data_IF_195252723222
#
_entry.id   IF_195252723222
#
_cell.length_a   1.000
_cell.length_b   1.000
_cell.length_c   1.000
_cell.angle_alpha   90.00
_cell.angle_beta   90.00
_cell.angle_gamma   90.00
#
_symmetry.space_group_name_H-M   'P 1'
#
loop_
_entity.id
_entity.type
_entity.pdbx_description
1 polymer ?
#
# COMPACT_ATOMS: atom_id res chain seq x y z
N UNK A 1 11.42 -4.46 7.18
CA UNK A 1 12.42 -5.48 6.72
C UNK A 1 14.14 -4.98 7.06
N UNK A 2 14.16 -3.30 7.06
CA UNK A 2 15.46 -2.63 7.27
C UNK A 2 15.41 -2.46 8.75
N UNK A 3 14.36 -1.82 9.83
CA UNK A 3 14.15 -1.15 10.93
C UNK A 3 13.37 -2.48 11.69
N UNK A 4 14.13 -2.42 13.34
CA UNK A 4 12.71 -3.32 14.32
C UNK A 4 11.30 -2.72 14.01
N UNK A 5 10.52 -3.42 14.84
CA UNK A 5 8.99 -3.21 14.67
C UNK A 5 9.43 -1.51 15.87
N UNK A 6 8.48 -0.86 15.63
CA UNK A 6 8.57 0.57 17.01
C UNK A 6 8.42 -0.19 18.02
N UNK A 7 9.49 0.03 19.02
CA UNK A 7 8.96 0.25 20.64
C UNK A 7 9.55 1.59 21.05
N UNK A 8 8.29 2.00 21.82
CA UNK A 8 8.19 3.58 22.57
C UNK A 8 9.80 3.70 23.64
N UNK A 9 9.65 2.23 24.31
CA UNK A 9 10.42 2.06 25.63
C UNK A 9 12.06 1.93 24.68
N UNK A 10 12.23 1.77 23.36
CA UNK A 10 14.17 1.25 22.62
C UNK A 10 14.47 2.24 21.87
N UNK A 11 12.63 2.85 21.33
CA UNK A 11 13.00 3.86 19.93
C UNK A 11 14.08 4.58 19.43
N UNK A 12 14.62 5.34 20.99
CA UNK A 12 15.50 6.26 20.71
C UNK A 12 17.13 5.48 20.45
N UNK A 13 17.17 4.20 20.89
CA UNK A 13 18.33 3.17 20.85
C UNK A 13 18.45 2.44 19.68
N UNK A 14 17.16 1.83 18.89
CA UNK A 14 17.01 1.44 17.90
C UNK A 14 17.38 2.12 16.74
N UNK A 15 18.29 1.69 15.51
CA UNK A 15 18.25 1.88 14.52
C UNK A 15 17.57 2.11 13.53
N UNK A 16 17.13 3.04 13.44
CA UNK A 16 16.04 3.98 12.36
C UNK A 16 16.89 4.06 10.56
N UNK A 17 16.52 4.89 9.93
CA UNK A 17 17.14 5.26 8.57
C UNK A 17 18.29 6.05 8.35
N UNK A 18 18.87 6.04 7.45
CA UNK A 18 19.81 7.46 7.18
C UNK A 18 18.70 8.30 6.82
N UNK A 19 18.66 9.41 7.34
CA UNK A 19 17.78 10.70 7.05
C UNK A 19 18.68 11.93 5.63
N UNK A 20 18.89 11.56 4.88
CA UNK A 20 19.03 12.36 3.60
C UNK A 20 18.12 13.41 3.88
N UNK A 21 17.79 14.43 4.02
CA UNK A 21 17.00 15.95 4.25
C UNK A 21 17.34 16.55 3.23
N UNK A 22 18.53 16.95 3.06
CA UNK A 22 19.25 17.95 2.17
C UNK A 22 19.99 16.96 0.50
N UNK A 23 19.30 17.20 -0.74
CA UNK A 23 20.27 17.30 -1.78
C UNK A 23 21.96 17.17 -1.70
N UNK A 24 22.10 16.32 -1.36
CA UNK A 24 23.89 16.19 -1.82
C UNK A 24 24.79 15.43 -2.50
N UNK A 25 24.76 15.09 -3.39
CA UNK A 25 25.33 14.47 -4.36
C UNK A 25 26.32 14.03 -4.27
N UNK A 26 26.85 13.08 -3.82
CA UNK A 26 28.51 12.64 -3.58
C UNK A 26 28.72 11.17 -3.83
N UNK A 27 30.07 10.95 -4.23
CA UNK A 27 30.51 9.98 -4.29
C UNK A 27 31.46 9.45 -3.46
N UNK A 28 31.92 10.02 -2.34
CA UNK A 28 32.29 10.06 -0.95
C UNK A 28 31.39 9.37 -0.02
N UNK A 29 31.64 8.02 0.34
CA UNK A 29 30.97 7.51 1.41
C UNK A 29 31.15 7.59 2.51
N UNK A 30 32.31 8.40 2.97
CA UNK A 30 32.73 9.01 4.32
C UNK A 30 31.24 10.34 4.47
N UNK A 31 31.06 10.34 3.79
CA UNK A 31 30.22 11.85 3.48
C UNK A 31 28.31 11.05 3.82
N UNK A 32 28.34 9.80 3.27
CA UNK A 32 27.41 9.80 3.58
C UNK A 32 26.49 9.42 5.00
N UNK A 33 25.14 9.88 5.03
CA UNK A 33 24.44 9.76 6.70
C UNK A 33 24.60 8.48 7.04
N UNK A 34 24.82 8.21 8.48
CA UNK A 34 24.81 7.43 9.36
C UNK A 34 23.17 6.84 9.61
N UNK A 35 23.09 5.70 10.13
CA UNK A 35 21.84 5.51 10.62
C UNK A 35 21.16 6.31 11.39
N UNK A 36 20.08 6.98 11.68
CA UNK A 36 19.01 7.46 12.79
C UNK A 36 18.63 6.67 13.73
N UNK A 37 17.94 7.46 14.81
CA UNK A 37 17.23 6.88 15.87
C UNK A 37 16.30 6.69 14.87
N UNK A 38 15.19 4.83 15.48
CA UNK A 38 13.89 4.96 15.06
C UNK A 38 12.69 5.53 14.87
N UNK A 39 13.45 6.19 16.47
CA UNK A 39 12.49 7.71 16.95
C UNK A 39 12.33 8.58 15.78
N UNK A 40 13.75 9.12 16.04
CA UNK A 40 13.95 9.81 14.80
C UNK A 40 13.28 10.30 13.09
N UNK A 41 13.34 8.49 13.19
CA UNK A 41 12.74 8.11 11.61
C UNK A 41 11.40 8.55 11.59
N UNK A 42 10.86 8.20 12.82
CA UNK A 42 8.95 8.24 12.57
C UNK A 42 8.88 9.32 12.94
N UNK A 43 9.36 10.10 13.72
CA UNK A 43 9.11 11.89 13.59
C UNK A 43 9.19 12.60 12.51
N UNK A 44 10.03 11.91 11.94
CA UNK A 44 10.61 12.35 9.85
C UNK A 44 9.09 12.62 9.55
N UNK A 45 8.56 11.32 9.77
CA UNK A 45 7.81 10.49 8.61
C UNK A 45 6.57 11.84 8.89
N UNK A 46 6.45 11.46 10.61
CA UNK A 46 5.04 12.32 10.83
C UNK A 46 4.91 13.84 10.44
N UNK A 47 6.63 14.34 10.51
CA UNK A 47 6.75 16.17 10.50
C UNK A 47 6.49 16.20 8.73
N UNK A 48 6.68 15.06 7.97
CA UNK A 48 6.70 15.24 6.22
C UNK A 48 5.10 14.81 6.45
N UNK A 49 4.74 14.14 6.78
CA UNK A 49 2.99 14.37 6.61
C UNK A 49 2.33 15.35 6.87
N UNK A 50 2.76 15.85 8.50
CA UNK A 50 1.96 16.91 8.65
C UNK A 50 2.00 18.39 7.65
N UNK A 51 3.34 18.38 7.47
CA UNK A 51 3.62 19.50 5.63
C UNK A 51 2.51 19.73 4.63
N UNK A 52 2.67 17.55 4.38
CA UNK A 52 1.91 18.03 2.89
C UNK A 52 0.49 17.82 3.24
N UNK A 53 -0.29 17.74 4.29
CA UNK A 53 -1.05 17.36 4.67
C UNK A 53 -1.28 19.22 4.89
N UNK A 54 -1.02 20.43 4.86
CA UNK A 54 -0.77 21.75 4.71
C UNK A 54 -0.58 22.48 3.19
N UNK A 55 -0.21 21.61 2.67
CA UNK A 55 0.45 21.53 0.96
C UNK A 55 -1.17 21.04 -0.33
N UNK A 56 -1.76 20.31 -0.01
CA UNK A 56 -2.43 18.98 0.16
C UNK A 56 -3.64 20.36 -0.23
N UNK A 57 -3.83 20.96 -0.70
CA UNK A 57 -5.17 21.66 -0.90
C UNK A 57 -6.48 21.30 -1.05
N UNK A 58 -7.32 21.78 -0.03
CA UNK A 58 -8.93 20.86 0.33
C UNK A 58 -9.67 21.32 -1.23
N UNK A 59 -9.25 22.41 -1.81
CA UNK A 59 -10.59 23.01 -2.47
C UNK A 59 -10.04 22.37 -3.91
N UNK A 60 -9.13 21.65 -4.43
CA UNK A 60 -9.01 20.94 -5.43
C UNK A 60 -10.26 19.60 -5.13
N UNK A 61 -11.48 19.83 -5.25
CA UNK A 61 -12.32 18.78 -5.46
C UNK A 61 -12.36 18.11 -6.94
N UNK A 62 -11.04 16.91 -6.98
CA UNK A 62 -10.84 15.94 -8.06
C UNK A 62 -12.07 15.24 -8.43
N UNK A 63 -12.69 15.89 -8.98
CA UNK A 63 -14.38 15.01 -9.44
C UNK A 63 -13.82 13.30 -9.68
N UNK A 64 -14.66 12.81 -9.43
CA UNK A 64 -14.22 11.28 -9.13
C UNK A 64 -14.74 10.57 -10.72
N UNK A 65 -14.69 11.39 -11.67
CA UNK A 65 -15.02 10.73 -13.18
C UNK A 65 -13.39 10.27 -13.96
N UNK A 66 -12.12 10.95 -13.39
CA UNK A 66 -10.66 10.63 -13.67
C UNK A 66 -9.86 9.94 -12.55
N UNK A 67 -10.35 8.72 -12.25
CA UNK A 67 -9.54 7.97 -11.37
C UNK A 67 -8.90 8.81 -10.15
N UNK A 68 -9.62 9.60 -9.73
CA UNK A 68 -9.14 10.18 -8.50
C UNK A 68 -8.49 9.37 -7.60
N UNK A 69 -8.47 8.17 -7.51
CA UNK A 69 -7.53 7.50 -6.73
C UNK A 69 -6.13 7.54 -6.42
N UNK A 70 -5.86 8.03 -7.73
CA UNK A 70 -4.10 8.10 -7.95
C UNK A 70 -3.44 9.50 -7.69
N UNK A 71 -4.31 10.55 -7.45
CA UNK A 71 -3.88 11.51 -6.57
C UNK A 71 -3.77 11.80 -5.57
N UNK A 72 -2.99 12.48 -4.50
CA UNK A 72 -2.97 12.70 -3.09
C UNK A 72 -3.66 13.78 -2.66
N UNK A 73 -4.27 12.98 -1.71
CA UNK A 73 -5.58 13.97 -1.00
C UNK A 73 -5.03 13.95 0.25
N UNK A 74 -6.34 15.34 1.26
CA UNK A 74 -6.14 15.46 2.40
C UNK A 74 -6.39 13.83 3.17
N UNK A 75 -7.75 13.46 2.40
CA UNK A 75 -8.10 12.08 3.06
C UNK A 75 -6.98 10.80 2.91
N UNK A 76 -6.16 10.79 1.80
CA UNK A 76 -4.84 9.98 2.24
C UNK A 76 -3.58 10.10 2.62
N UNK A 77 -3.61 11.71 3.66
CA UNK A 77 -2.38 11.73 4.53
C UNK A 77 -3.06 11.39 5.72
N UNK A 78 -4.32 11.48 6.22
CA UNK A 78 -4.99 11.35 7.28
C UNK A 78 -4.85 9.65 7.32
N UNK A 79 -5.01 9.17 6.48
CA UNK A 79 -5.09 7.42 6.14
C UNK A 79 -3.24 7.40 6.65
N UNK A 80 -2.68 8.00 5.83
CA UNK A 80 -1.50 7.41 5.98
C UNK A 80 -0.66 7.94 7.92
N UNK A 81 -1.34 8.79 8.39
CA UNK A 81 -1.01 9.22 9.80
C UNK A 81 -1.87 8.38 10.82
N UNK A 82 -2.74 7.80 10.06
CA UNK A 82 -3.58 7.06 11.44
C UNK A 82 -2.55 5.59 11.04
N UNK A 83 -2.21 4.82 9.86
CA UNK A 83 -1.27 4.14 9.74
C UNK A 83 0.23 4.01 10.57
N UNK A 84 1.11 5.01 10.65
CA UNK A 84 1.88 5.42 11.01
C UNK A 84 1.78 5.59 12.57
N UNK A 85 0.68 6.23 13.30
CA UNK A 85 0.06 6.09 14.46
C UNK A 85 0.02 5.03 15.29
N UNK A 86 -0.66 3.97 14.54
CA UNK A 86 -0.54 2.45 14.60
C UNK A 86 0.34 1.93 14.39
N UNK A 87 1.62 1.62 13.46
CA UNK A 87 2.79 1.04 13.95
C UNK A 87 3.70 1.82 14.82
N UNK A 88 3.28 3.24 15.89
CA UNK A 88 4.05 3.67 16.54
C UNK A 88 3.32 3.39 17.94
N UNK A 89 2.40 2.44 18.06
CA UNK A 89 1.27 1.89 19.14
C UNK A 89 0.88 3.69 19.66
N UNK A 90 0.68 4.87 19.39
CA UNK A 90 -0.13 5.85 19.54
C UNK A 90 -1.53 5.19 19.23
N UNK A 91 -2.05 4.66 19.88
CA UNK A 91 -3.56 4.31 19.46
C UNK A 91 -4.42 4.97 19.64
N UNK A 92 -4.24 6.74 20.23
CA UNK A 92 -5.50 7.34 20.42
C UNK A 92 -5.43 8.24 18.97
N UNK A 93 -3.91 8.82 18.49
CA UNK A 93 -4.13 9.27 16.78
C UNK A 93 -4.38 8.43 16.16
N UNK A 94 -4.10 7.07 16.04
CA UNK A 94 -4.73 5.98 14.86
C UNK A 94 -6.75 5.82 15.42
N UNK A 95 -7.02 5.98 16.12
CA UNK A 95 -8.40 5.57 16.60
C UNK A 95 -9.03 7.50 15.62
N UNK A 96 -8.15 8.51 16.27
CA UNK A 96 -8.60 9.62 16.01
C UNK A 96 -9.11 10.17 14.30
N UNK A 97 -7.64 9.42 13.83
CA UNK A 97 -7.78 9.68 12.30
C UNK A 97 -8.80 8.80 11.38
N UNK A 98 -8.51 7.21 12.33
CA UNK A 98 -9.46 6.41 11.24
C UNK A 98 -11.17 6.63 11.39
N UNK A 99 -11.13 7.23 12.53
CA UNK A 99 -12.41 7.57 12.89
C UNK A 99 -13.56 8.81 12.02
N UNK A 100 -12.30 9.79 11.87
CA UNK A 100 -12.75 10.81 11.06
C UNK A 100 -12.89 10.47 9.43
N UNK A 101 -12.33 9.67 8.76
CA UNK A 101 -12.11 8.89 7.53
C UNK A 101 -13.28 8.30 7.90
N UNK A 102 -13.90 7.32 8.32
CA UNK A 102 -14.92 6.57 8.59
C UNK A 102 -16.30 7.68 8.66
N UNK A 103 -16.22 8.72 9.45
CA UNK A 103 -17.12 9.19 9.47
C UNK A 103 -17.48 10.44 7.94
N UNK A 104 -16.69 10.18 7.45
CA UNK A 104 -16.97 11.03 6.01
C UNK A 104 -17.96 10.11 5.23
N UNK A 105 -17.88 8.80 5.10
CA UNK A 105 -19.16 8.33 4.37
C UNK A 105 -18.25 8.39 2.94
N UNK A 106 -17.04 8.50 2.55
CA UNK A 106 -16.59 8.61 1.59
C UNK A 106 -15.76 6.58 1.14
N UNK A 107 -16.16 5.89 1.83
CA UNK A 107 -15.21 5.27 1.47
C UNK A 107 -16.23 3.80 2.64
N UNK A 108 -16.82 3.64 2.20
CA UNK A 108 -17.90 2.64 2.67
C UNK A 108 -17.37 0.97 2.51
N UNK A 109 -16.94 0.43 3.17
CA UNK A 109 -16.95 -1.11 3.44
C UNK A 109 -17.88 -2.01 2.48
N UNK A 110 -16.80 -2.80 1.50
CA UNK A 110 -18.40 -3.42 0.42
C UNK A 110 -18.36 -4.78 1.59
N UNK A 111 -19.68 -5.18 1.12
CA UNK A 111 -20.63 -6.30 1.93
C UNK A 111 -20.38 -7.68 0.57
N UNK A 112 -21.00 -8.80 1.35
CA UNK A 112 -21.47 -9.94 0.54
C UNK A 112 -22.47 -10.00 -0.05
N UNK A 113 -22.80 -9.21 -0.32
CA UNK A 113 -25.18 -9.50 -0.14
C UNK A 113 -24.76 -9.44 -2.15
N UNK A 114 -23.93 -9.09 -3.10
CA UNK A 114 -23.70 -9.26 -4.30
C UNK A 114 -22.47 -10.88 -4.49
N UNK A 115 -22.66 -11.46 -3.31
CA UNK A 115 -22.19 -12.60 -3.66
C UNK A 115 -20.26 -12.68 -3.62
N UNK A 116 -19.82 -11.50 -3.41
CA UNK A 116 -18.89 -11.03 -2.96
C UNK A 116 -18.26 -10.55 -4.50
N UNK A 117 -18.85 -10.07 -5.32
CA UNK A 117 -18.44 -9.80 -6.68
C UNK A 117 -18.08 -8.42 -6.77
N UNK A 118 -18.24 -7.48 -6.28
CA UNK A 118 -18.01 -5.80 -5.46
C UNK A 118 -16.77 -6.48 -4.90
N UNK A 119 -16.11 -7.03 -3.81
CA UNK A 119 -15.02 -7.24 -3.27
C UNK A 119 -13.97 -7.86 -4.54
N UNK A 120 -14.52 -8.95 -5.11
CA UNK A 120 -13.47 -9.79 -6.14
C UNK A 120 -13.22 -8.18 -7.52
N UNK A 121 -14.44 -7.94 -7.88
CA UNK A 121 -13.60 -6.30 -8.65
C UNK A 121 -12.46 -5.77 -8.08
N UNK A 122 -12.74 -5.45 -7.24
CA UNK A 122 -11.49 -4.29 -6.01
C UNK A 122 -10.16 -4.83 -6.50
N UNK A 123 -10.21 -6.29 -6.13
CA UNK A 123 -8.67 -7.12 -6.59
C UNK A 123 -8.34 -7.44 -7.75
N UNK A 124 -9.28 -7.42 -8.49
CA UNK A 124 -9.18 -7.85 -10.27
C UNK A 124 -9.38 -6.55 -11.11
N UNK A 125 -9.83 -5.63 -10.58
CA UNK A 125 -10.35 -4.49 -11.81
C UNK A 125 -9.92 -3.01 -11.14
N UNK A 126 -8.60 -3.25 -9.92
CA UNK A 126 -8.22 -1.82 -9.06
C UNK A 126 -9.82 -0.87 -9.03
N UNK A 127 -11.05 -1.31 -8.24
CA UNK A 127 -11.88 -0.66 -8.63
C UNK A 127 -12.74 -1.03 -7.14
N UNK A 128 -12.94 0.13 -6.71
CA UNK A 128 -13.61 -0.25 -5.07
C UNK A 128 -13.77 1.34 -4.30
N UNK A 129 -15.14 0.90 -3.49
CA UNK A 129 -15.55 1.84 -2.51
C UNK A 129 -14.66 2.29 -1.26
N UNK A 130 -14.12 1.15 -0.99
CA UNK A 130 -13.06 0.80 0.08
C UNK A 130 -11.78 1.83 -0.02
N UNK A 131 -11.22 1.86 -1.08
CA UNK A 131 -10.14 2.36 -1.78
C UNK A 131 -10.00 3.95 -1.76
N UNK A 132 -8.87 4.08 -0.71
CA UNK A 132 -8.79 5.37 -0.40
C UNK A 132 -7.83 5.86 -1.18
N UNK A 133 -6.73 5.20 -1.99
CA UNK A 133 -5.36 5.55 -2.37
C UNK A 133 -5.09 4.41 -3.64
N UNK A 134 -4.53 4.24 -4.84
CA UNK A 134 -3.36 3.31 -5.46
C UNK A 134 -2.66 4.22 -5.85
N UNK A 135 -2.06 3.26 -6.46
CA UNK A 135 -0.63 3.59 -7.28
C UNK A 135 -0.83 2.96 -8.56
N UNK A 136 -0.74 4.14 -9.40
CA UNK A 136 -1.49 4.19 -10.57
C UNK A 136 -0.27 3.61 -11.89
N UNK A 137 -0.66 2.21 -12.44
CA UNK A 137 0.36 1.71 -13.38
C UNK A 137 -0.65 2.05 -15.04
N UNK A 138 0.36 2.39 -15.65
CA UNK A 138 -0.22 2.54 -16.99
C UNK A 138 0.18 1.31 -17.73
N UNK A 139 -0.66 0.61 -19.08
CA UNK A 139 0.03 -0.25 -20.06
C UNK A 139 0.85 0.16 -20.31
N UNK A 140 1.55 1.62 -20.84
CA UNK A 140 2.94 1.54 -21.31
C UNK A 140 3.84 2.09 -20.14
N UNK A 141 3.22 2.29 -18.94
CA UNK A 141 4.67 2.07 -18.19
C UNK A 141 5.13 0.42 -17.58
N UNK A 142 3.90 -0.68 -17.64
CA UNK A 142 4.33 -1.63 -17.45
C UNK A 142 5.75 -2.33 -18.44
N UNK A 143 6.07 -1.42 -19.21
CA UNK A 143 7.05 -1.82 -20.05
C UNK A 143 6.83 -3.55 -20.62
N UNK A 144 7.49 -3.61 -21.89
CA UNK A 144 7.76 -4.63 -22.51
C UNK A 144 7.97 -5.58 -21.43
N UNK A 145 7.02 -6.96 -21.47
CA UNK A 145 7.13 -7.67 -20.66
C UNK A 145 8.28 -8.70 -20.25
N UNK A 146 9.86 -8.37 -20.17
CA UNK A 146 10.98 -9.10 -20.02
C UNK A 146 11.47 -8.82 -18.38
N UNK A 147 10.13 -9.07 -17.82
CA UNK A 147 11.21 -9.53 -16.61
C UNK A 147 11.24 -8.55 -15.62
N UNK A 148 11.26 -7.58 -15.69
CA UNK A 148 11.98 -6.87 -14.55
C UNK A 148 10.71 -6.22 -13.82
N UNK A 149 9.22 -5.95 -13.76
CA UNK A 149 7.99 -5.58 -13.31
C UNK A 149 7.69 -6.94 -12.53
N UNK A 150 6.56 -6.88 -11.06
CA UNK A 150 6.32 -8.00 -10.67
C UNK A 150 4.55 -8.49 -11.26
N UNK A 151 4.52 -7.53 -11.97
CA UNK A 151 3.52 -7.74 -12.99
C UNK A 151 4.03 -8.58 -14.23
N UNK A 152 5.10 -8.08 -14.82
CA UNK A 152 5.40 -8.31 -16.57
C UNK A 152 5.52 -10.42 -16.92
N UNK A 153 5.73 -11.16 -15.43
CA UNK A 153 5.61 -12.00 -15.83
C UNK A 153 4.09 -13.14 -15.74
N UNK A 154 2.71 -12.53 -15.59
CA UNK A 154 1.69 -12.95 -15.85
C UNK A 154 1.00 -12.18 -16.98
N UNK A 155 1.04 -12.63 -18.00
CA UNK A 155 0.20 -12.63 -19.23
C UNK A 155 -0.89 -13.71 -19.52
N UNK A 156 -2.26 -13.18 -18.89
CA UNK A 156 -3.14 -13.81 -19.32
C UNK A 156 -3.39 -14.86 -20.49
N UNK A 157 -3.09 -13.78 -21.64
CA UNK A 157 -3.60 -14.03 -22.93
C UNK A 157 -2.63 -15.35 -23.67
N UNK A 158 -1.06 -15.31 -22.82
CA UNK A 158 -0.19 -16.13 -23.54
C UNK A 158 0.47 -17.01 -22.44
N UNK A 159 -0.09 -18.20 -22.04
CA UNK A 159 0.09 -19.40 -21.51
C UNK A 159 1.12 -19.56 -21.34
N UNK A 160 2.21 -20.03 -22.74
CA UNK A 160 3.14 -19.83 -23.39
C UNK A 160 4.79 -19.43 -22.26
N UNK A 161 4.45 -17.91 -22.32
CA UNK A 161 5.04 -17.08 -21.57
C UNK A 161 5.22 -16.68 -20.02
N UNK A 162 4.66 -17.28 -19.28
CA UNK A 162 4.29 -17.33 -17.87
C UNK A 162 4.78 -18.13 -17.17
N UNK A 163 6.27 -17.67 -16.65
CA UNK A 163 6.83 -18.17 -15.91
C UNK A 163 6.58 -17.73 -14.02
N UNK A 164 6.07 -18.52 -13.63
CA UNK A 164 5.40 -18.23 -11.80
C UNK A 164 6.54 -18.66 -10.91
N UNK A 165 7.06 -17.32 -10.72
CA UNK A 165 8.17 -17.57 -9.41
C UNK A 165 7.96 -18.12 -8.48
N UNK A 166 6.50 -17.63 -8.21
CA UNK A 166 6.06 -17.60 -6.40
C UNK A 166 4.79 -18.67 -6.77
N UNK A 167 4.70 -19.67 -6.48
CA UNK A 167 2.96 -20.28 -6.40
C UNK A 167 2.91 -20.57 -4.89
N UNK A 168 1.40 -20.39 -4.34
CA UNK A 168 0.86 -20.51 -3.36
C UNK A 168 0.96 -21.81 -2.79
N UNK A 169 1.42 -22.02 -2.00
CA UNK A 169 1.99 -23.84 -1.32
C UNK A 169 0.15 -24.41 -0.83
N UNK A 170 0.41 -25.25 -1.31
CA UNK A 170 -1.29 -26.26 -0.55
C UNK A 170 -1.71 -25.68 0.40
N UNK A 171 -0.04 -25.57 1.47
CA UNK A 171 -0.85 -25.52 2.60
C UNK A 171 -1.35 -23.82 3.07
N UNK A 172 -0.78 -23.43 2.45
CA UNK A 172 -1.62 -22.14 2.21
C UNK A 172 -3.14 -21.83 1.45
N UNK A 173 -3.07 -22.63 0.61
CA UNK A 173 -4.64 -22.87 -0.20
C UNK A 173 -5.58 -23.81 0.62
N UNK A 174 -5.42 -24.16 1.84
CA UNK A 174 -6.27 -25.22 2.41
C UNK A 174 -6.64 -24.22 3.51
N UNK A 175 -5.62 -23.13 4.19
CA UNK A 175 -6.14 -22.34 4.88
C UNK A 175 -7.70 -21.63 4.63
N UNK A 176 -8.15 -21.42 3.37
CA UNK A 176 -9.55 -20.77 2.98
C UNK A 176 -10.34 -22.05 2.92
N UNK A 177 -11.61 -21.88 3.17
CA UNK A 177 -13.00 -22.40 3.16
C UNK A 177 -13.35 -21.93 1.87
N UNK A 178 -12.81 -22.58 0.34
CA UNK A 178 -12.53 -22.48 -1.08
C UNK A 178 -14.50 -21.78 -1.07
N UNK A 179 -15.62 -22.73 -0.95
CA UNK A 179 -16.50 -22.61 -1.33
C UNK A 179 -17.72 -21.44 -0.11
N UNK A 180 -17.05 -20.69 0.40
CA UNK A 180 -17.43 -19.81 1.34
C UNK A 180 -16.48 -18.75 1.97
N UNK A 181 -15.59 -18.76 1.27
CA UNK A 181 -14.42 -17.45 1.86
C UNK A 181 -14.91 -16.72 0.57
N UNK A 182 -15.29 -15.64 -0.04
CA UNK A 182 -15.20 -14.94 -1.05
C UNK A 182 -13.56 -14.36 -1.34
N UNK A 183 -12.78 -14.24 0.23
CA UNK A 183 -11.51 -14.19 -1.08
C UNK A 183 -10.49 -15.08 -1.41
N UNK A 184 -10.99 -16.42 -1.31
CA UNK A 184 -10.54 -16.99 -2.12
C UNK A 184 -10.62 -16.96 -3.97
N UNK A 185 -11.84 -16.59 -3.94
CA UNK A 185 -12.23 -16.59 -5.44
C UNK A 185 -11.51 -15.12 -6.00
N UNK A 186 -11.68 -14.20 -5.15
CA UNK A 186 -10.72 -13.16 -5.20
C UNK A 186 -8.89 -13.11 -5.20
N UNK A 187 -9.06 -13.98 -4.45
CA UNK A 187 -7.16 -13.63 -4.45
C UNK A 187 -6.79 -15.01 -5.65
N UNK A 188 -6.83 -16.21 -6.10
CA UNK A 188 -6.23 -17.13 -6.42
C UNK A 188 -7.81 -17.30 -7.68
N UNK A 189 -6.74 -17.61 -8.74
CA UNK A 189 -7.61 -17.89 -10.05
C UNK A 189 -6.95 -19.68 -10.44
N UNK A 190 -7.62 -20.25 -10.89
CA UNK A 190 -7.11 -21.93 -11.78
C UNK A 190 -6.56 -21.52 -12.33
N UNK A 191 -5.41 -21.89 -12.47
CA UNK A 191 -4.13 -21.49 -13.85
C UNK A 191 -3.77 -23.37 -13.79
N UNK A 192 -4.04 -23.55 -14.91
CA UNK A 192 -3.09 -24.99 -15.84
C UNK A 192 -1.86 -24.92 -16.50
N UNK A 193 -1.34 -25.37 -15.77
CA UNK A 193 0.02 -25.25 -16.51
C UNK A 193 -0.11 -26.30 -17.57
N UNK A 194 0.23 -25.43 -19.08
CA UNK A 194 0.60 -26.66 -20.14
C UNK A 194 2.08 -27.09 -20.22
N UNK A 195 2.13 -28.29 -19.53
CA UNK A 195 3.58 -29.54 -19.64
C UNK A 195 3.94 -29.68 -21.20
#
# INVERSE_FOLDING_TARGET
YFCKAYNPATAESDLGLPLQLVYSPTSDASAYPGRSSLKATYEQILSDLTEAKKLVNASKTVTQAQNVLNYISQDIVTAFQARVALQMKDYTTAISNSTSLINTGKYPLLNSEDGGEAFRNMWVKDTGSEVIWQIYMSADELGSATGTSFWGQYKKDDPSSQVMDYIPSQKLIDLYEQDRDIRFAAYFAPFTLKV
#
